data_IF_010630076819
#
_entry.id   IF_010630076819
#
_cell.length_a   1.000
_cell.length_b   1.000
_cell.length_c   1.000
_cell.angle_alpha   90.00
_cell.angle_beta   90.00
_cell.angle_gamma   90.00
#
_symmetry.space_group_name_H-M   'P 1'
#
loop_
_entity.id
_entity.type
_entity.pdbx_description
1 polymer ?
#
# COMPACT_ATOMS: atom_id res chain seq x y z
N UNK A 1 1.75 2.00 -1.62
CA UNK A 1 0.60 1.08 -0.86
C UNK A 1 -0.74 1.54 -1.71
N UNK A 2 -1.71 2.25 -0.60
CA UNK A 2 -2.97 2.87 -0.28
C UNK A 2 -3.37 3.14 -2.06
N UNK A 3 -2.30 3.52 -2.85
CA UNK A 3 -2.57 4.24 -4.52
C UNK A 3 -3.13 2.67 -5.30
N UNK A 4 -2.56 1.69 -4.87
CA UNK A 4 -3.15 0.17 -5.45
C UNK A 4 -4.80 0.15 -5.40
N UNK A 5 -4.84 0.28 -4.49
CA UNK A 5 -6.59 0.19 -4.15
C UNK A 5 -7.25 1.16 -5.33
N UNK A 6 -6.88 2.10 -5.85
CA UNK A 6 -7.72 3.09 -7.35
C UNK A 6 -6.85 2.36 -8.70
N UNK A 7 -6.06 1.83 -8.73
CA UNK A 7 -5.38 1.36 -10.24
C UNK A 7 -6.58 0.82 -10.80
N UNK A 8 -7.51 0.03 -10.48
CA UNK A 8 -8.43 -0.82 -10.97
C UNK A 8 -9.67 0.82 -11.49
N UNK A 9 -9.34 1.90 -11.14
CA UNK A 9 -10.41 2.27 -11.48
C UNK A 9 -9.97 3.50 -12.52
N UNK A 10 -8.94 3.41 -12.92
CA UNK A 10 -8.92 3.79 -14.09
C UNK A 10 -8.38 5.53 -13.69
N UNK A 11 -8.24 5.82 -12.51
CA UNK A 11 -7.56 7.17 -11.87
C UNK A 11 -6.85 7.13 -10.95
N UNK A 12 -6.17 8.64 -11.23
CA UNK A 12 -5.06 8.42 -9.67
C UNK A 12 -4.94 9.63 -9.10
N UNK A 13 -4.11 9.57 -7.98
CA UNK A 13 -3.85 10.66 -6.85
C UNK A 13 -4.12 12.17 -7.30
N UNK A 14 -3.15 12.07 -8.79
CA UNK A 14 -2.86 13.59 -9.47
C UNK A 14 -4.30 14.62 -9.79
N UNK A 15 -5.16 13.27 -10.25
CA UNK A 15 -6.36 13.78 -10.73
C UNK A 15 -7.16 14.90 -9.66
N UNK A 16 -7.18 14.38 -8.50
CA UNK A 16 -7.73 15.37 -7.53
C UNK A 16 -9.35 15.14 -7.26
N UNK A 17 -9.43 13.66 -7.66
CA UNK A 17 -10.82 13.18 -7.85
C UNK A 17 -11.18 12.43 -6.18
N UNK A 18 -10.26 12.26 -5.90
CA UNK A 18 -10.77 11.08 -4.30
C UNK A 18 -9.71 11.99 -3.32
N UNK A 19 -10.85 12.11 -2.60
CA UNK A 19 -10.30 12.66 -0.80
C UNK A 19 -9.57 11.17 0.08
N UNK A 20 -8.63 11.01 -0.16
CA UNK A 20 -7.58 10.20 0.46
C UNK A 20 -7.14 10.43 1.59
N UNK A 21 -6.76 9.43 2.72
CA UNK A 21 -6.71 9.57 4.17
C UNK A 21 -6.19 8.13 4.54
N UNK A 22 -4.89 7.44 4.77
CA UNK A 22 -4.60 6.75 6.05
C UNK A 22 -6.00 6.69 7.31
N UNK A 23 -6.31 5.09 7.44
CA UNK A 23 -7.29 4.96 8.65
C UNK A 23 -6.19 4.31 9.91
N UNK A 24 -5.48 3.00 9.76
CA UNK A 24 -4.59 2.65 10.04
C UNK A 24 -3.55 2.15 9.54
N UNK A 25 -2.50 1.66 10.00
CA UNK A 25 -1.42 1.24 9.30
C UNK A 25 -0.40 -0.03 10.03
N UNK A 26 -0.12 -1.40 9.95
CA UNK A 26 0.29 -2.30 10.38
C UNK A 26 1.28 -2.70 9.93
N UNK A 27 2.43 -3.31 10.61
CA UNK A 27 3.94 -3.75 9.93
C UNK A 27 4.42 -4.90 10.68
N UNK A 28 5.02 -5.65 10.52
CA UNK A 28 5.48 -6.59 10.77
C UNK A 28 6.94 -7.38 10.39
N UNK A 29 7.75 -6.71 11.09
CA UNK A 29 9.84 -7.11 10.69
C UNK A 29 10.13 -8.46 10.92
N UNK A 30 10.89 -8.81 9.89
CA UNK A 30 10.54 -10.75 10.36
C UNK A 30 12.58 -10.33 10.64
N UNK A 31 13.43 -9.92 9.79
CA UNK A 31 14.57 -9.52 10.07
C UNK A 31 15.27 -8.19 10.02
N UNK A 32 16.58 -7.81 10.34
CA UNK A 32 17.37 -6.92 10.58
C UNK A 32 17.21 -5.78 8.54
N UNK A 33 16.89 -4.73 8.59
CA UNK A 33 16.59 -4.33 7.41
C UNK A 33 18.24 -3.43 7.76
N UNK A 34 19.02 -3.48 6.13
CA UNK A 34 19.95 -2.47 5.99
C UNK A 34 19.31 -1.43 4.74
N UNK A 35 18.90 0.09 5.41
CA UNK A 35 18.12 0.82 4.71
C UNK A 35 19.42 1.26 3.57
N UNK A 36 20.58 0.88 3.27
CA UNK A 36 21.10 1.40 2.40
C UNK A 36 21.52 0.56 1.05
N UNK A 37 21.16 -0.55 1.26
CA UNK A 37 20.74 -1.48 0.33
C UNK A 37 19.13 -1.72 -0.40
N UNK A 38 19.89 -1.66 -2.04
CA UNK A 38 18.02 -2.55 -2.65
C UNK A 38 16.82 -3.16 -1.67
N UNK A 39 15.57 -2.65 -1.89
CA UNK A 39 14.43 -3.66 -1.48
C UNK A 39 13.60 -3.72 -2.32
N UNK A 40 12.97 -4.55 -2.69
CA UNK A 40 11.76 -4.03 -3.31
C UNK A 40 10.30 -4.52 -2.47
N UNK A 41 9.98 -3.44 -2.66
CA UNK A 41 8.60 -2.95 -1.91
C UNK A 41 7.17 -3.99 -2.93
N UNK A 42 7.01 -5.12 -3.09
CA UNK A 42 5.80 -5.93 -3.28
C UNK A 42 4.48 -5.69 -2.27
N UNK A 43 3.45 -5.11 -3.16
CA UNK A 43 2.43 -4.80 -2.81
C UNK A 43 1.09 -4.83 -3.81
N UNK A 44 -0.23 -5.27 -3.22
CA UNK A 44 -1.70 -5.45 -4.07
C UNK A 44 -2.51 -4.55 -3.34
N UNK A 45 -4.09 -4.66 -4.11
CA UNK A 45 -5.18 -4.24 -3.42
C UNK A 45 -5.99 -5.44 -3.75
N UNK A 46 -6.88 -6.49 -2.39
CA UNK A 46 -7.70 -7.12 -2.49
C UNK A 46 -9.00 -6.46 -2.63
N UNK A 47 -9.20 -5.16 -2.20
CA UNK A 47 -10.47 -4.65 -2.03
C UNK A 47 -10.53 -3.44 -2.02
N UNK A 48 -11.42 -2.37 -2.64
CA UNK A 48 -11.97 -1.48 -2.58
C UNK A 48 -13.03 -1.37 -2.34
N UNK A 49 -13.64 -0.57 -1.62
CA UNK A 49 -15.29 -0.95 -1.43
C UNK A 49 -15.73 0.12 0.23
N UNK A 50 -17.08 0.54 0.04
CA UNK A 50 -17.42 1.46 1.06
C UNK A 50 -16.56 2.67 1.05
N UNK A 51 -16.32 3.33 0.32
CA UNK A 51 -15.18 4.94 0.34
C UNK A 51 -13.74 4.62 0.95
N UNK A 52 -13.78 3.08 1.34
CA UNK A 52 -12.02 2.45 1.44
C UNK A 52 -11.43 1.34 0.52
N UNK A 53 -10.32 1.90 1.10
CA UNK A 53 -9.06 0.64 0.03
C UNK A 53 -8.05 0.05 0.63
N UNK A 54 -8.50 -1.68 0.53
CA UNK A 54 -7.46 -2.18 1.72
C UNK A 54 -6.47 -2.61 0.95
N UNK A 55 -4.90 -2.64 1.26
CA UNK A 55 -3.76 -2.88 0.51
C UNK A 55 -3.09 -3.50 1.56
N UNK A 56 -2.26 -4.94 0.81
CA UNK A 56 -1.07 -5.62 1.63
C UNK A 56 0.21 -5.27 1.20
N UNK A 57 1.27 -5.59 1.60
CA UNK A 57 3.03 -5.56 1.52
C UNK A 57 3.82 -6.39 2.21
N UNK A 58 5.14 -6.11 0.93
CA UNK A 58 6.20 -6.79 2.12
C UNK A 58 7.10 -6.63 0.79
N UNK A 59 8.00 -6.58 2.05
CA UNK A 59 9.76 -5.85 1.66
C UNK A 59 10.80 -7.30 1.73
N UNK A 60 11.24 -7.21 0.48
CA UNK A 60 12.17 -8.17 0.26
C UNK A 60 13.63 -7.76 -0.17
N UNK A 61 14.34 -8.49 0.49
CA UNK A 61 15.95 -7.84 0.09
C UNK A 61 16.39 -7.76 -0.80
N UNK A 62 17.26 -8.14 -1.98
CA UNK A 62 18.11 -8.21 -3.40
C UNK A 62 18.12 -9.84 -3.28
N UNK A 63 18.69 -10.26 -2.13
CA UNK A 63 18.73 -11.66 -2.39
C UNK A 63 17.00 -12.46 -2.18
N UNK A 64 16.23 -11.85 -2.09
CA UNK A 64 14.30 -12.31 -1.91
C UNK A 64 14.31 -12.95 -0.29
N UNK A 65 15.44 -12.17 0.53
CA UNK A 65 14.71 -12.59 2.16
C UNK A 65 13.57 -11.61 2.39
N UNK A 66 12.50 -12.15 2.93
CA UNK A 66 11.12 -11.58 3.08
C UNK A 66 11.72 -10.63 4.59
N UNK A 67 11.50 -9.32 4.65
CA UNK A 67 12.20 -8.44 5.31
C UNK A 67 11.26 -7.86 6.32
N UNK A 68 9.94 -7.46 5.76
CA UNK A 68 8.81 -7.23 6.39
C UNK A 68 7.47 -7.82 5.58
N UNK A 69 6.70 -7.47 6.40
CA UNK A 69 4.73 -7.57 5.63
C UNK A 69 3.99 -6.31 6.80
N UNK A 70 3.15 -5.78 5.63
CA UNK A 70 2.58 -5.06 6.11
C UNK A 70 0.82 -4.75 5.65
N UNK A 71 -0.11 -4.32 6.21
CA UNK A 71 -1.55 -4.35 5.78
C UNK A 71 -1.88 -2.83 5.89
N UNK A 72 -2.51 -2.09 5.22
CA UNK A 72 -3.17 -0.95 5.33
C UNK A 72 -4.37 -0.67 4.95
N UNK A 73 -5.70 -0.24 5.27
CA UNK A 73 -6.87 0.40 4.88
C UNK A 73 -6.27 2.42 4.92
N UNK A 74 -7.57 2.62 3.88
CA UNK A 74 -7.27 3.97 3.72
C UNK A 74 -8.59 4.58 3.23
N UNK A 75 -9.50 5.87 3.60
CA UNK A 75 -10.29 6.23 3.01
C UNK A 75 -10.03 6.41 1.57
N UNK A 76 -11.08 6.30 0.37
CA UNK A 76 -11.05 6.33 -0.67
C UNK A 76 -11.93 6.88 -1.35
N UNK A 77 -12.71 8.01 -1.06
CA UNK A 77 -13.98 9.19 -1.38
C UNK A 77 -13.75 9.84 -2.69
N UNK A 78 -14.55 9.75 -3.09
CA UNK A 78 -14.84 10.76 -4.52
C UNK A 78 -15.59 11.62 -4.01
N UNK A 79 -14.85 13.10 -4.63
CA UNK A 79 -14.91 14.40 -4.20
C UNK A 79 -16.34 14.42 -5.26
N UNK A 80 -17.25 15.23 -4.98
CA UNK A 80 -18.70 15.62 -5.77
C UNK A 80 -18.25 17.26 -6.31
#
# INVERSE_FOLDING_TARGET
LLTTAILPHGTNIMQNRFQMASLDHAMWFHTSCLVDQWMLFAYDSPRSSGARGFATGQIFSREGILIASMTQEGLMRLRN
#
